data_IF_454582755819
#
_entry.id   IF_454582755819
#
_cell.length_a   1.000
_cell.length_b   1.000
_cell.length_c   1.000
_cell.angle_alpha   90.00
_cell.angle_beta   90.00
_cell.angle_gamma   90.00
#
_symmetry.space_group_name_H-M   'P 1'
#
loop_
_entity.id
_entity.type
_entity.pdbx_description
1 polymer ?
#
# COMPACT_ATOMS: atom_id res chain seq x y z
N UNK A 1 -6.43 18.66 27.95
CA UNK A 1 -6.07 17.17 27.08
C UNK A 1 -6.36 17.45 25.80
N UNK A 2 -5.68 18.59 25.10
CA UNK A 2 -5.90 18.88 23.74
C UNK A 2 -4.60 19.07 23.15
N UNK A 3 -3.84 18.67 23.68
CA UNK A 3 -2.00 19.24 22.83
C UNK A 3 -1.57 18.30 22.13
N UNK A 4 -2.00 17.53 21.61
CA UNK A 4 -1.20 16.28 20.99
C UNK A 4 -1.64 16.13 19.57
N UNK A 5 -2.49 16.81 18.94
CA UNK A 5 -2.95 16.58 17.41
C UNK A 5 -2.35 18.27 16.85
N UNK A 6 -1.58 18.19 16.06
CA UNK A 6 -1.57 19.83 14.92
C UNK A 6 -3.10 20.48 14.45
N UNK A 7 -4.09 19.44 13.98
CA UNK A 7 -4.84 19.87 13.57
C UNK A 7 -5.91 18.77 13.00
N UNK A 8 -7.12 18.83 13.26
CA UNK A 8 -8.03 17.95 13.00
C UNK A 8 -9.39 18.52 12.16
N UNK A 9 -9.51 18.31 10.55
CA UNK A 9 -10.52 18.38 10.42
C UNK A 9 -11.57 17.10 10.42
N UNK A 10 -13.29 17.75 10.14
CA UNK A 10 -13.93 16.70 9.90
C UNK A 10 -14.78 16.80 8.50
N UNK A 11 -15.11 15.87 8.20
CA UNK A 11 -16.40 16.53 6.83
C UNK A 11 -18.25 16.84 7.62
N UNK A 12 -17.94 17.83 6.80
CA UNK A 12 -19.76 18.56 7.05
C UNK A 12 -20.26 17.41 6.63
N UNK A 13 -20.18 16.40 6.02
CA UNK A 13 -21.18 15.44 5.44
C UNK A 13 -21.77 14.49 6.26
N UNK A 14 -21.55 14.73 7.62
CA UNK A 14 -22.16 14.16 8.82
C UNK A 14 -23.67 13.47 8.21
N UNK A 15 -24.18 12.99 7.69
CA UNK A 15 -25.45 12.87 7.40
C UNK A 15 -25.76 11.45 7.22
N UNK A 16 -27.00 10.95 6.79
CA UNK A 16 -27.20 9.44 7.20
C UNK A 16 -27.10 8.28 6.44
N UNK A 17 -25.69 8.67 5.87
CA UNK A 17 -24.77 7.85 5.01
C UNK A 17 -23.39 8.27 5.98
N UNK A 18 -22.98 7.05 6.11
CA UNK A 18 -21.35 6.58 6.95
C UNK A 18 -20.31 7.24 5.88
N UNK A 19 -19.96 8.42 5.67
CA UNK A 19 -18.47 8.48 4.74
C UNK A 19 -17.42 8.30 5.89
N UNK A 20 -16.38 7.89 5.15
CA UNK A 20 -14.98 7.60 5.77
C UNK A 20 -14.08 7.85 4.73
N UNK A 21 -12.86 8.07 5.46
CA UNK A 21 -11.86 8.42 4.73
C UNK A 21 -10.74 7.52 4.14
N UNK A 22 -10.60 7.00 2.94
CA UNK A 22 -10.19 5.85 2.44
C UNK A 22 -8.26 5.91 2.10
N UNK A 23 -8.08 7.67 2.05
CA UNK A 23 -6.76 7.67 1.56
C UNK A 23 -6.62 8.99 2.06
N UNK A 24 -5.52 9.11 2.70
CA UNK A 24 -4.72 10.22 2.51
C UNK A 24 -3.12 10.19 1.95
N UNK A 25 -2.67 11.62 1.46
CA UNK A 25 -1.61 11.87 1.10
C UNK A 25 -1.17 13.31 1.11
N UNK A 26 -0.05 13.25 1.65
CA UNK A 26 0.40 14.62 1.81
C UNK A 26 1.10 15.17 0.69
N UNK A 27 0.67 16.36 0.10
CA UNK A 27 0.81 17.47 -1.40
C UNK A 27 1.63 18.85 -0.80
N UNK A 28 2.61 19.02 -1.31
CA UNK A 28 3.45 20.57 -1.23
C UNK A 28 3.70 20.57 0.58
N UNK A 29 3.91 21.91 0.61
CA UNK A 29 3.78 22.92 1.71
C UNK A 29 2.86 22.75 2.08
N UNK A 30 2.03 22.10 3.67
CA UNK A 30 0.85 21.96 4.25
C UNK A 30 -0.36 21.54 3.58
N UNK A 31 0.13 20.51 2.99
CA UNK A 31 -1.68 20.35 2.01
C UNK A 31 -1.73 18.68 1.92
N UNK A 32 -2.70 18.55 2.66
CA UNK A 32 -2.85 17.15 1.97
C UNK A 32 -4.25 16.57 1.48
N UNK A 33 -4.15 15.91 0.65
CA UNK A 33 -5.36 15.78 -0.35
C UNK A 33 -6.22 14.21 0.18
N UNK A 34 -7.37 14.19 0.63
CA UNK A 34 -7.74 12.75 1.23
C UNK A 34 -8.86 12.29 0.03
N UNK A 35 -9.41 11.45 -0.19
CA UNK A 35 -10.36 10.53 -0.27
C UNK A 35 -11.87 10.66 0.66
N UNK A 36 -12.83 10.93 0.41
CA UNK A 36 -13.99 10.57 1.02
C UNK A 36 -14.88 9.52 0.23
N UNK A 37 -15.18 8.92 1.43
CA UNK A 37 -16.58 7.85 0.69
C UNK A 37 -17.50 7.21 1.11
N UNK A 38 -19.01 6.78 0.23
CA UNK A 38 -19.52 5.95 1.06
C UNK A 38 -19.88 4.72 1.13
N UNK A 39 -18.34 4.05 0.02
CA UNK A 39 -18.72 3.23 -0.43
C UNK A 39 -19.05 3.22 -1.82
N UNK A 40 -20.57 3.82 -2.66
CA UNK A 40 -20.67 4.20 -3.69
C UNK A 40 -20.17 5.26 -4.78
N UNK A 41 -20.03 6.03 -3.88
CA UNK A 41 -19.41 7.91 -4.30
C UNK A 41 -17.89 8.09 -3.71
N UNK A 42 -17.32 8.57 -4.19
CA UNK A 42 -16.00 9.47 -3.90
C UNK A 42 -16.15 11.08 -4.00
N UNK A 43 -15.26 11.69 -3.08
CA UNK A 43 -15.05 12.87 -3.14
C UNK A 43 -13.46 13.28 -2.67
N UNK A 44 -12.69 14.40 -3.30
CA UNK A 44 -11.71 14.46 -2.74
C UNK A 44 -11.47 15.68 -2.37
N UNK A 45 -10.65 15.95 -1.11
CA UNK A 45 -11.06 17.11 0.09
C UNK A 45 -9.19 17.79 0.17
N UNK A 46 -8.77 18.71 -0.30
CA UNK A 46 -7.28 19.26 0.35
C UNK A 46 -8.22 20.08 1.48
N UNK A 47 -6.93 19.69 2.20
CA UNK A 47 -6.94 20.39 3.83
C UNK A 47 -5.67 21.01 4.12
N UNK A 48 -5.91 22.56 4.15
CA UNK A 48 -3.94 23.16 4.72
C UNK A 48 -4.24 22.82 6.66
N UNK A 49 -2.73 21.90 6.19
CA UNK A 49 -2.32 21.15 8.07
C UNK A 49 -1.95 22.59 8.49
N UNK A 50 -2.17 24.00 7.96
CA UNK A 50 -1.58 24.89 9.13
C UNK A 50 -2.55 25.52 9.35
N UNK A 51 -4.13 25.29 9.38
CA UNK A 51 -4.98 26.03 9.59
C UNK A 51 -6.22 24.78 9.72
N UNK A 52 -6.48 23.67 9.41
CA UNK A 52 -6.93 22.50 9.33
C UNK A 52 -8.08 22.07 8.69
N UNK A 53 -8.29 23.65 7.74
CA UNK A 53 -9.48 24.21 7.12
C UNK A 53 -9.30 23.21 5.66
N UNK A 54 -10.64 23.11 5.11
CA UNK A 54 -10.44 22.84 3.64
C UNK A 54 -9.92 23.96 2.55
N UNK A 55 -8.60 23.56 2.03
CA UNK A 55 -8.40 24.34 1.22
C UNK A 55 -9.04 24.42 -0.06
N UNK A 56 -9.15 22.91 -0.84
CA UNK A 56 -10.22 22.88 -1.99
C UNK A 56 -11.13 21.69 -1.71
N UNK A 57 -12.39 21.83 -2.98
CA UNK A 57 -13.34 20.20 -2.71
C UNK A 57 -13.35 19.92 -4.16
N UNK A 58 -13.31 18.47 -4.35
CA UNK A 58 -13.84 17.87 -5.60
C UNK A 58 -15.13 17.06 -5.30
N UNK A 59 -16.24 17.67 -6.02
CA UNK A 59 -17.39 16.70 -5.68
C UNK A 59 -17.89 16.42 -6.64
N UNK A 60 -16.70 16.17 -7.81
CA UNK A 60 -17.89 15.55 -9.54
C UNK A 60 -16.44 14.41 -9.89
N UNK A 61 -16.60 13.70 -8.97
CA UNK A 61 -15.56 11.97 -9.57
C UNK A 61 -17.39 11.78 -9.96
N UNK A 62 -17.32 10.97 -11.34
CA UNK A 62 -17.86 9.99 -11.29
C UNK A 62 -19.10 8.91 -9.86
N UNK A 63 -20.37 8.56 -10.42
CA UNK A 63 -20.80 8.13 -9.41
C UNK A 63 -19.99 6.12 -8.73
N UNK A 64 -18.72 6.56 -8.46
CA UNK A 64 -17.77 5.69 -8.54
C UNK A 64 -17.00 5.96 -7.64
N UNK A 65 -15.91 4.76 -6.42
CA UNK A 65 -15.24 5.19 -5.56
C UNK A 65 -13.95 5.45 -5.87
N UNK A 66 -13.23 6.01 -5.19
CA UNK A 66 -11.56 6.34 -5.22
C UNK A 66 -10.74 5.03 -4.64
N UNK A 67 -10.16 4.09 -5.20
CA UNK A 67 -9.52 3.01 -4.76
C UNK A 67 -8.13 3.08 -4.11
N UNK A 68 -7.58 4.07 -4.76
CA UNK A 68 -6.43 4.64 -4.29
C UNK A 68 -6.13 6.20 -4.69
N UNK A 69 -5.15 6.88 -3.90
CA UNK A 69 -4.79 8.23 -3.83
C UNK A 69 -2.45 8.12 -3.71
N UNK A 70 -2.24 8.87 -5.05
CA UNK A 70 -0.68 8.68 -4.58
C UNK A 70 -0.16 10.25 -5.31
N UNK A 71 1.20 10.86 -4.80
CA UNK A 71 1.30 11.81 -5.18
C UNK A 71 2.86 11.81 -5.70
N UNK A 72 2.97 12.63 -6.83
CA UNK A 72 4.10 12.83 -7.14
C UNK A 72 4.88 14.18 -6.83
N UNK A 73 5.76 14.11 -5.97
CA UNK A 73 6.84 15.51 -5.30
C UNK A 73 7.71 15.75 -6.43
N UNK A 74 7.74 15.50 -7.30
CA UNK A 74 8.87 15.93 -8.29
C UNK A 74 7.63 17.12 -9.53
N UNK A 75 6.57 15.88 -9.75
CA UNK A 75 5.90 16.97 -11.07
C UNK A 75 4.89 17.71 -10.04
N UNK A 76 4.70 18.00 -8.71
CA UNK A 76 3.52 18.63 -7.76
C UNK A 76 2.19 18.34 -8.29
N UNK A 77 1.80 16.97 -8.84
CA UNK A 77 0.84 16.54 -8.85
C UNK A 77 0.15 15.39 -8.20
N UNK A 78 -1.06 15.20 -7.28
CA UNK A 78 -1.43 14.24 -7.19
C UNK A 78 -2.54 13.24 -7.86
N UNK A 79 -2.70 12.14 -7.71
CA UNK A 79 -3.27 11.23 -8.90
C UNK A 79 -4.15 10.32 -8.24
N UNK A 80 -5.47 9.95 -8.01
CA UNK A 80 -6.28 9.61 -7.86
C UNK A 80 -7.11 8.24 -9.12
N UNK A 81 -6.87 7.52 -8.35
CA UNK A 81 -7.68 6.48 -9.04
C UNK A 81 -8.82 5.48 -9.41
N UNK A 82 -9.88 5.72 -9.84
CA UNK A 82 -11.18 4.87 -9.22
C UNK A 82 -11.43 3.88 -10.20
N UNK A 83 -12.25 3.26 -9.19
CA UNK A 83 -12.59 1.43 -9.58
C UNK A 83 -13.12 1.33 -11.21
N UNK A 84 -13.42 2.20 -11.80
CA UNK A 84 -14.38 1.89 -13.05
C UNK A 84 -13.03 2.38 -14.35
N UNK A 85 -11.83 2.81 -13.61
CA UNK A 85 -10.51 3.03 -14.76
C UNK A 85 -10.54 3.99 -14.90
N UNK A 86 -10.97 5.70 -14.51
CA UNK A 86 -10.34 6.71 -13.88
C UNK A 86 -9.22 7.11 -13.39
N UNK A 87 -8.54 7.68 -14.31
CA UNK A 87 -7.12 8.29 -13.64
C UNK A 87 -6.86 9.83 -13.76
N UNK A 88 -7.34 10.20 -12.28
CA UNK A 88 -7.86 11.41 -12.26
C UNK A 88 -6.11 12.15 -11.47
N UNK A 89 -5.93 13.25 -12.46
CA UNK A 89 -4.93 13.69 -12.46
C UNK A 89 -5.35 15.40 -11.82
N UNK A 90 -4.77 15.80 -10.55
CA UNK A 90 -5.00 17.05 -9.67
C UNK A 90 -3.67 18.28 -9.76
N UNK A 91 -3.86 19.20 -10.14
CA UNK A 91 -2.92 20.26 -10.14
C UNK A 91 -3.09 21.17 -8.73
N UNK A 92 -2.52 20.62 -8.17
CA UNK A 92 -2.38 21.12 -6.99
C UNK A 92 -1.70 23.27 -6.90
N UNK A 93 -1.42 23.39 -7.92
CA UNK A 93 -1.10 24.93 -8.07
C UNK A 93 -2.38 26.33 -8.49
N UNK A 94 -2.82 25.47 -9.40
CA UNK A 94 -3.92 26.00 -10.00
C UNK A 94 -5.54 25.60 -9.37
N UNK A 95 -5.37 24.34 -8.96
CA UNK A 95 -6.84 23.57 -8.18
C UNK A 95 -7.69 23.30 -9.23
N UNK A 96 -6.78 23.01 -10.62
CA UNK A 96 -7.77 22.02 -11.67
C UNK A 96 -7.59 21.25 -11.35
N UNK A 97 -8.99 19.96 -11.71
CA UNK A 97 -8.90 18.57 -12.11
C UNK A 97 -8.73 18.27 -13.53
N UNK A 98 -8.31 17.46 -13.72
CA UNK A 98 -8.12 16.67 -15.46
C UNK A 98 -8.80 14.81 -15.11
N UNK A 99 -9.72 14.77 -15.60
CA UNK A 99 -9.71 13.28 -15.52
C UNK A 99 -9.19 12.90 -17.46
N UNK A 100 -7.86 11.70 -17.17
CA UNK A 100 -7.78 10.88 -18.34
C UNK A 100 -8.82 9.40 -18.22
N UNK A 101 -9.30 9.82 -19.07
CA UNK A 101 -10.38 8.53 -19.91
C UNK A 101 -9.61 7.52 -20.82
N UNK A 102 -8.79 6.88 -20.59
CA UNK A 102 -8.43 5.97 -21.61
C UNK A 102 -9.17 4.46 -21.63
N UNK A 103 -9.38 3.84 -22.50
CA UNK A 103 -9.60 2.45 -22.54
C UNK A 103 -8.46 1.89 -22.13
N UNK A 104 -8.66 1.12 -20.44
CA UNK A 104 -8.36 0.84 -19.65
C UNK A 104 -8.45 -0.78 -20.12
N UNK A 105 -9.71 -1.22 -20.21
CA UNK A 105 -9.87 -2.69 -20.28
C UNK A 105 -10.17 -2.75 -21.93
N UNK A 106 -9.98 -4.27 -21.80
CA UNK A 106 -10.44 -4.60 -23.02
C UNK A 106 -11.64 -5.07 -23.44
N UNK A 107 -12.68 -5.05 -22.73
CA UNK A 107 -13.86 -5.28 -23.11
C UNK A 107 -14.46 -4.40 -22.05
N UNK A 108 -16.13 -4.15 -22.05
CA UNK A 108 -17.02 -3.64 -21.60
C UNK A 108 -17.60 -4.84 -20.82
N UNK A 109 -17.35 -5.09 -19.03
CA UNK A 109 -17.50 -5.85 -18.19
C UNK A 109 -18.40 -5.01 -16.80
N UNK A 110 -19.20 -5.34 -16.58
CA UNK A 110 -19.48 -5.15 -14.92
C UNK A 110 -18.48 -5.57 -14.38
N UNK A 111 -17.97 -6.79 -14.07
CA UNK A 111 -16.92 -7.17 -13.41
C UNK A 111 -15.77 -6.69 -13.66
N UNK A 112 -15.22 -5.85 -14.14
CA UNK A 112 -14.05 -5.39 -14.68
C UNK A 112 -13.88 -4.46 -13.45
N UNK A 113 -12.99 -3.98 -12.56
CA UNK A 113 -12.60 -3.32 -12.00
C UNK A 113 -10.77 -3.05 -11.64
N UNK A 114 -10.56 -1.19 -11.37
CA UNK A 114 -9.63 -1.48 -10.75
C UNK A 114 -9.36 -1.43 -9.54
N UNK A 115 -8.43 -2.16 -8.60
CA UNK A 115 -8.03 -2.24 -7.59
C UNK A 115 -6.89 -1.44 -6.48
N UNK A 116 -6.21 -1.00 -7.38
CA UNK A 116 -4.69 0.42 -7.06
C UNK A 116 -4.45 0.33 -7.87
N UNK A 117 -3.64 2.03 -7.62
CA UNK A 117 -3.18 2.67 -8.43
C UNK A 117 -2.01 3.48 -7.78
N UNK A 118 -0.62 3.81 -8.74
CA UNK A 118 -0.08 4.08 -7.89
C UNK A 118 1.50 4.70 -8.77
N UNK A 119 2.15 6.10 -8.81
CA UNK A 119 2.91 6.59 -9.42
C UNK A 119 4.28 6.66 -8.68
N UNK A 120 5.17 6.20 -9.73
CA UNK A 120 6.66 6.40 -10.33
C UNK A 120 6.93 7.61 -9.18
N UNK A 121 8.20 7.73 -8.03
CA UNK A 121 8.38 8.99 -7.43
C UNK A 121 9.25 9.99 -8.48
N UNK A 122 9.35 9.45 -9.68
CA UNK A 122 10.05 10.40 -11.02
C UNK A 122 8.71 11.03 -11.19
N UNK A 123 7.64 10.80 -11.42
CA UNK A 123 6.07 11.11 -11.77
C UNK A 123 6.42 10.51 -13.50
N UNK A 124 6.74 9.46 -13.71
CA UNK A 124 7.29 9.35 -15.27
C UNK A 124 6.14 7.93 -15.63
N UNK A 125 5.78 7.19 -14.80
CA UNK A 125 5.11 6.27 -14.64
C UNK A 125 3.68 6.04 -13.83
N UNK A 126 3.14 5.13 -14.13
CA UNK A 126 2.09 4.76 -13.78
C UNK A 126 1.75 3.76 -13.35
N UNK A 127 1.34 3.06 -12.19
CA UNK A 127 1.44 1.37 -12.54
C UNK A 127 -0.28 0.95 -12.17
N UNK A 128 -0.89 0.54 -12.28
CA UNK A 128 -2.44 0.35 -12.18
C UNK A 128 -3.21 -1.35 -12.03
N UNK A 129 -3.61 -1.83 -11.05
CA UNK A 129 -3.67 -3.00 -10.60
C UNK A 129 -5.43 -3.12 -11.21
N UNK A 130 -5.40 -4.19 -12.16
CA UNK A 130 -7.15 -4.40 -12.46
C UNK A 130 -7.28 -5.68 -12.56
N UNK A 131 -8.76 -6.44 -12.31
CA UNK A 131 -9.42 -7.46 -12.67
C UNK A 131 -10.04 -7.09 -13.92
N UNK A 132 -10.31 -8.20 -14.91
CA UNK A 132 -11.26 -7.74 -16.36
C UNK A 132 -11.55 -9.48 -16.23
N UNK A 133 -12.89 -9.31 -17.14
CA UNK A 133 -13.19 -10.81 -17.46
C UNK A 133 -12.80 -11.34 -18.80
N UNK A 134 -12.51 -12.56 -19.03
CA UNK A 134 -12.29 -13.20 -20.45
C UNK A 134 -13.35 -13.21 -20.95
N UNK A 135 -12.88 -13.44 -22.21
CA UNK A 135 -14.24 -13.61 -22.85
C UNK A 135 -14.42 -15.46 -23.43
N UNK A 136 -15.80 -15.41 -22.93
CA UNK A 136 -15.68 -17.33 -22.83
C UNK A 136 -15.57 -17.58 -24.63
N UNK A 137 -14.37 -18.95 -24.32
CA UNK A 137 -14.02 -19.15 -25.54
C UNK A 137 -15.12 -20.05 -26.23
N UNK A 138 -15.63 -19.79 -27.74
CA UNK A 138 -16.41 -20.79 -28.16
C UNK A 138 -15.87 -21.91 -28.49
N UNK A 139 -16.14 -23.12 -27.60
CA UNK A 139 -15.93 -24.44 -27.89
C UNK A 139 -15.73 -24.93 -29.22
N UNK A 140 -14.56 -24.61 -29.79
CA UNK A 140 -14.50 -25.03 -31.54
C UNK A 140 -14.77 -26.75 -31.57
N UNK A 141 -15.48 -27.47 -31.81
CA UNK A 141 -15.62 -28.80 -32.06
C UNK A 141 -14.72 -29.42 -33.25
N UNK A 142 -13.65 -29.18 -32.85
CA UNK A 142 -12.69 -30.63 -33.73
C UNK A 142 -13.31 -32.01 -33.53
N UNK A 143 -13.70 -32.37 -34.77
CA UNK A 143 -14.42 -33.67 -34.79
C UNK A 143 -12.67 -34.49 -34.90
N UNK A 144 -12.57 -35.43 -34.07
CA UNK A 144 -11.45 -36.18 -34.10
C UNK A 144 -11.70 -37.77 -34.96
N UNK A 145 -11.26 -37.37 -36.23
CA UNK A 145 -11.12 -38.52 -37.19
C UNK A 145 -10.81 -39.80 -36.44
N UNK A 146 -11.65 -40.56 -35.95
CA UNK A 146 -10.74 -41.75 -35.84
C UNK A 146 -10.88 -42.61 -36.45
N UNK A 147 -9.52 -42.84 -36.50
CA UNK A 147 -8.28 -43.98 -37.49
C UNK A 147 -8.51 -45.65 -35.83
N UNK A 148 -8.88 -46.30 -36.57
CA UNK A 148 -9.19 -47.25 -35.95
C UNK A 148 -7.52 -47.81 -36.32
N UNK A 149 -7.27 -48.46 -35.00
CA UNK A 149 -5.56 -49.16 -34.87
C UNK A 149 -5.24 -49.02 -33.32
N UNK A 150 -5.72 -50.42 -32.56
CA UNK A 150 -5.62 -50.59 -31.73
C UNK A 150 -3.86 -50.23 -30.70
N UNK A 151 -4.23 -50.16 -29.27
CA UNK A 151 -3.09 -49.74 -28.10
C UNK A 151 -3.28 -48.30 -27.78
N UNK A 152 -3.46 -49.07 -26.16
CA UNK A 152 -3.48 -47.93 -24.55
C UNK A 152 -2.85 -46.26 -25.28
N UNK A 153 -3.59 -45.65 -25.21
CA UNK A 153 -3.11 -44.37 -25.01
C UNK A 153 -4.75 -43.76 -24.52
N UNK A 154 -4.29 -43.20 -23.22
CA UNK A 154 -5.09 -42.20 -22.28
C UNK A 154 -4.80 -40.64 -23.13
N UNK A 155 -5.08 -40.34 -24.01
CA UNK A 155 -4.89 -38.88 -24.26
C UNK A 155 -5.98 -38.19 -23.71
N UNK A 156 -5.72 -37.45 -22.29
CA UNK A 156 -6.10 -36.36 -22.00
C UNK A 156 -6.08 -35.24 -22.79
N UNK A 157 -6.98 -34.81 -23.36
CA UNK A 157 -7.27 -33.79 -24.30
C UNK A 157 -7.19 -32.50 -22.95
N UNK A 158 -5.95 -32.18 -22.89
CA UNK A 158 -5.64 -30.75 -22.04
C UNK A 158 -6.51 -29.50 -22.91
N UNK A 159 -8.13 -29.54 -21.97
CA UNK A 159 -8.90 -28.24 -22.72
C UNK A 159 -7.79 -27.41 -21.44
N UNK A 160 -7.15 -26.50 -21.63
CA UNK A 160 -6.55 -25.77 -20.73
C UNK A 160 -7.80 -24.84 -20.26
N UNK A 161 -8.65 -25.25 -19.30
CA UNK A 161 -9.29 -24.32 -18.38
C UNK A 161 -9.27 -22.86 -18.46
N UNK A 162 -9.71 -21.90 -19.54
CA UNK A 162 -9.55 -20.67 -19.35
C UNK A 162 -10.11 -20.01 -17.80
N UNK A 163 -9.43 -19.37 -17.34
CA UNK A 163 -9.74 -18.31 -16.23
C UNK A 163 -10.36 -17.45 -16.86
N UNK A 164 -11.57 -17.44 -15.87
CA UNK A 164 -12.73 -16.61 -16.20
C UNK A 164 -12.35 -14.73 -15.75
N UNK A 165 -11.53 -14.79 -14.94
CA UNK A 165 -10.74 -13.73 -15.03
C UNK A 165 -9.32 -13.36 -15.22
N UNK A 166 -8.82 -12.58 -15.38
CA UNK A 166 -7.19 -11.53 -15.48
C UNK A 166 -6.54 -10.47 -14.59
N UNK A 167 -5.62 -11.09 -13.81
CA UNK A 167 -5.40 -10.05 -13.08
C UNK A 167 -4.08 -9.33 -13.16
N UNK A 168 -4.58 -8.07 -13.67
CA UNK A 168 -3.15 -7.43 -14.56
C UNK A 168 -3.00 -6.33 -13.55
N UNK A 169 -1.29 -6.20 -14.07
CA UNK A 169 -0.79 -4.76 -13.40
C UNK A 169 -0.40 -4.05 -15.14
N UNK A 170 -1.31 -3.02 -15.72
CA UNK A 170 -1.20 -1.94 -16.80
C UNK A 170 -0.10 -1.00 -16.57
N UNK A 171 0.82 -0.40 -17.10
CA UNK A 171 1.91 0.49 -16.74
C UNK A 171 1.46 1.99 -18.09
N UNK A 172 1.74 2.73 -17.20
CA UNK A 172 1.04 3.91 -18.24
C UNK A 172 2.41 4.73 -17.91
N UNK A 173 2.57 5.66 -19.42
CA UNK A 173 3.79 7.30 -19.04
C UNK A 173 2.12 8.10 -18.20
N UNK A 174 2.69 8.89 -17.26
CA UNK A 174 2.57 10.00 -16.74
C UNK A 174 1.73 11.13 -17.81
N UNK A 175 2.97 11.17 -18.84
CA UNK A 175 2.71 12.50 -19.58
C UNK A 175 2.20 12.29 -20.57
N UNK A 176 1.96 11.40 -21.36
CA UNK A 176 1.07 10.11 -22.38
C UNK A 176 0.04 9.17 -21.99
N UNK A 177 -1.03 9.79 -21.23
CA UNK A 177 -2.20 8.59 -20.71
C UNK A 177 -2.86 8.13 -21.84
N UNK A 178 -2.86 8.18 -23.33
CA UNK A 178 -3.40 8.01 -24.72
C UNK A 178 -3.13 6.53 -24.81
N UNK A 179 -2.58 5.60 -24.04
CA UNK A 179 -2.53 4.25 -24.33
C UNK A 179 -1.77 3.89 -23.31
N UNK A 180 -1.97 2.31 -22.90
CA UNK A 180 -0.96 1.99 -22.39
C UNK A 180 0.38 1.45 -22.51
N UNK A 181 0.99 1.19 -21.94
CA UNK A 181 2.41 0.73 -22.70
C UNK A 181 2.53 -0.41 -22.49
N UNK A 182 2.43 -1.25 -21.66
CA UNK A 182 2.72 -2.90 -21.90
C UNK A 182 1.48 -3.03 -20.03
N UNK A 183 1.65 -4.64 -20.23
CA UNK A 183 0.58 -4.81 -18.97
C UNK A 183 1.58 -6.43 -18.75
N UNK A 184 1.63 -6.69 -17.38
CA UNK A 184 2.06 -7.79 -16.59
C UNK A 184 0.33 -8.78 -15.98
N UNK A 185 -0.11 -9.93 -16.64
CA UNK A 185 -1.13 -10.18 -16.76
C UNK A 185 -1.05 -11.99 -15.58
N UNK A 186 0.02 -12.42 -16.12
CA UNK A 186 0.08 -13.87 -15.60
C UNK A 186 0.70 -13.69 -13.90
N UNK A 187 1.10 -12.56 -13.63
CA UNK A 187 1.74 -12.09 -11.93
C UNK A 187 1.14 -12.79 -10.77
N UNK A 188 -0.41 -13.02 -10.69
CA UNK A 188 -0.74 -12.76 -9.62
C UNK A 188 -2.01 -13.96 -9.84
N UNK A 189 -2.59 -15.04 -9.41
CA UNK A 189 -3.27 -15.88 -9.78
C UNK A 189 -5.13 -15.34 -8.90
N UNK A 190 -5.22 -14.18 -8.24
CA UNK A 190 -5.52 -13.56 -7.80
C UNK A 190 -6.20 -12.26 -7.38
N UNK A 191 -6.70 -11.20 -6.99
CA UNK A 191 -7.01 -10.18 -7.09
C UNK A 191 -5.67 -9.41 -6.54
N UNK A 192 -4.90 -8.18 -7.30
CA UNK A 192 -4.37 -7.51 -6.60
C UNK A 192 -3.93 -6.50 -6.29
N UNK A 193 -4.24 -6.30 -4.58
CA UNK A 193 -4.65 -5.40 -3.32
C UNK A 193 -4.05 -4.28 -3.47
N UNK A 194 -2.67 -4.47 -3.75
CA UNK A 194 -1.51 -3.15 -3.49
C UNK A 194 -0.23 -3.22 -4.55
N UNK A 195 -0.13 -2.21 -4.76
CA UNK A 195 1.11 -1.37 -5.77
C UNK A 195 2.00 -0.04 -5.17
N UNK A 196 2.45 -0.42 -4.75
CA UNK A 196 4.03 0.30 -4.67
C UNK A 196 5.11 0.85 -5.41
N UNK A 197 5.61 1.81 -5.96
CA UNK A 197 6.98 2.09 -6.98
C UNK A 197 8.22 2.23 -5.42
N UNK A 198 9.33 1.69 -5.68
CA UNK A 198 10.75 2.11 -5.00
C UNK A 198 10.84 3.38 -5.08
N UNK A 199 10.96 4.47 -4.00
CA UNK A 199 11.41 6.21 -4.13
C UNK A 199 12.58 6.27 -4.59
N UNK A 200 13.74 5.16 -3.92
CA UNK A 200 15.32 5.17 -3.88
C UNK A 200 15.17 4.82 -5.70
N UNK A 201 14.25 3.68 -6.49
CA UNK A 201 14.66 3.13 -7.61
C UNK A 201 12.97 3.06 -8.17
N UNK A 202 13.06 4.02 -9.36
CA UNK A 202 11.46 4.41 -9.52
C UNK A 202 10.93 3.51 -10.93
N UNK A 203 12.02 2.79 -10.91
CA UNK A 203 11.74 1.37 -12.24
C UNK A 203 11.34 0.10 -10.87
N UNK A 204 11.88 0.16 -10.06
CA UNK A 204 11.23 -1.20 -9.18
C UNK A 204 9.66 -0.99 -8.96
N UNK A 205 9.26 -2.11 -9.19
CA UNK A 205 7.66 -2.15 -8.25
C UNK A 205 7.50 -3.13 -7.76
N UNK A 206 6.54 -2.99 -6.31
CA UNK A 206 5.93 -3.94 -6.02
C UNK A 206 4.69 -4.52 -5.88
N UNK A 207 4.09 -5.60 -5.88
CA UNK A 207 2.73 -5.91 -6.44
C UNK A 207 2.30 -7.01 -4.90
N UNK A 208 1.19 -6.90 -4.21
CA UNK A 208 0.49 -7.63 -3.25
C UNK A 208 -0.69 -8.53 -3.49
N UNK A 209 -0.35 -9.59 -3.64
CA UNK A 209 -2.24 -10.40 -4.26
C UNK A 209 -3.07 -10.90 -3.15
N UNK A 210 -4.14 -11.33 -3.29
CA UNK A 210 -4.96 -11.80 -2.45
C UNK A 210 -4.32 -13.16 -2.50
N UNK A 211 -3.83 -13.58 -3.58
CA UNK A 211 -2.68 -15.15 -3.76
C UNK A 211 -1.69 -15.40 -2.83
N UNK A 212 -1.91 -14.06 -1.78
CA UNK A 212 -0.69 -14.29 -0.97
C UNK A 212 0.74 -14.04 -1.01
N UNK A 213 0.84 -13.84 -2.41
CA UNK A 213 2.29 -13.35 -2.92
C UNK A 213 2.85 -12.18 -2.99
N UNK A 214 3.55 -11.76 -2.78
CA UNK A 214 4.91 -10.31 -3.14
C UNK A 214 5.16 -10.56 -4.42
N UNK A 215 5.15 -9.76 -5.71
CA UNK A 215 5.90 -9.55 -6.40
C UNK A 215 6.85 -8.88 -6.23
N UNK A 216 8.25 -8.73 -6.89
CA UNK A 216 8.69 -7.35 -7.37
C UNK A 216 9.37 -7.56 -9.00
N UNK A 217 9.37 -6.05 -9.09
CA UNK A 217 9.16 -6.25 -11.03
C UNK A 217 9.93 -5.43 -11.16
N UNK A 218 11.00 -5.24 -12.30
CA UNK A 218 11.40 -3.73 -13.16
C UNK A 218 10.68 -3.87 -14.22
N UNK A 219 9.92 -2.50 -13.95
CA UNK A 219 8.63 -2.30 -14.48
C UNK A 219 9.13 -1.62 -16.45
N UNK A 220 10.54 -1.44 -16.24
CA UNK A 220 11.04 -1.28 -17.51
C UNK A 220 10.56 -1.81 -18.05
N UNK A 221 10.94 -3.23 -18.46
CA UNK A 221 10.80 -4.76 -19.11
C UNK A 221 9.36 -5.10 -19.93
N UNK A 222 9.34 -5.26 -21.09
CA UNK A 222 7.99 -5.29 -21.71
C UNK A 222 7.55 -6.93 -20.98
N UNK A 223 8.79 -7.46 -21.20
CA UNK A 223 8.03 -8.70 -20.87
C UNK A 223 8.14 -9.11 -19.67
N UNK A 224 6.55 -10.20 -19.30
CA UNK A 224 6.32 -9.85 -17.84
C UNK A 224 7.35 -11.27 -17.10
N UNK A 225 7.59 -12.48 -18.00
CA UNK A 225 8.80 -13.61 -17.49
C UNK A 225 10.32 -13.06 -17.13
N UNK A 226 10.84 -11.71 -18.21
CA UNK A 226 11.76 -11.25 -17.58
C UNK A 226 11.95 -9.61 -16.49
N UNK A 227 10.54 -9.23 -16.47
CA UNK A 227 10.22 -8.19 -15.99
C UNK A 227 10.08 -9.25 -14.39
N UNK A 228 9.48 -9.68 -14.21
CA UNK A 228 9.57 -10.37 -13.08
C UNK A 228 10.92 -11.15 -12.14
N UNK A 229 10.89 -10.22 -10.74
CA UNK A 229 12.82 -10.41 -10.31
C UNK A 229 12.73 -11.41 -9.35
N UNK A 230 11.79 -11.38 -8.14
CA UNK A 230 11.62 -11.79 -7.17
C UNK A 230 10.39 -12.07 -6.55
N UNK A 231 9.66 -13.50 -6.25
CA UNK A 231 8.21 -13.82 -5.60
C UNK A 231 8.66 -13.78 -3.96
N UNK A 232 7.61 -13.73 -3.53
CA UNK A 232 7.96 -13.22 -1.71
C UNK A 232 6.71 -14.45 -1.20
N UNK A 233 6.52 -15.62 -0.95
CA UNK A 233 5.20 -16.01 -0.06
C UNK A 233 5.18 -15.63 0.95
N UNK A 234 3.72 -14.98 1.30
CA UNK A 234 3.25 -14.51 2.28
C UNK A 234 2.61 -15.50 3.15
N UNK A 235 1.71 -15.47 4.41
CA UNK A 235 1.34 -16.78 5.10
C UNK A 235 0.00 -16.61 4.96
N UNK A 236 -0.62 -15.44 4.00
CA UNK A 236 -2.06 -14.62 3.80
C UNK A 236 -2.20 -13.91 2.88
N UNK A 237 -3.07 -13.62 2.47
CA UNK A 237 -3.69 -12.00 1.37
C UNK A 237 -2.97 -10.74 1.67
N UNK A 238 -2.34 -10.44 0.84
CA UNK A 238 -1.05 -9.28 0.90
C UNK A 238 -2.22 -7.86 0.99
N UNK A 239 -2.92 -7.27 1.39
CA UNK A 239 -3.35 -6.17 1.76
C UNK A 239 -2.31 -4.61 1.29
N UNK A 240 -1.13 -4.71 1.57
CA UNK A 240 -0.11 -3.26 1.94
C UNK A 240 1.07 -4.14 1.53
N UNK A 241 1.74 -3.45 0.32
CA UNK A 241 2.64 -3.70 0.39
C UNK A 241 3.61 -1.88 0.03
N UNK A 242 4.45 -2.33 0.33
CA UNK A 242 5.79 -0.77 0.97
C UNK A 242 7.18 -0.77 0.71
N UNK A 243 7.78 0.26 0.60
CA UNK A 243 9.31 0.53 0.44
C UNK A 243 9.71 1.55 1.65
N UNK A 244 10.48 0.87 2.51
CA UNK A 244 11.27 2.10 3.57
C UNK A 244 12.30 2.20 2.85
N UNK A 245 12.84 1.61 2.76
CA UNK A 245 14.52 2.46 1.61
C UNK A 245 14.45 1.56 0.27
N UNK A 246 16.13 2.06 -0.35
CA UNK A 246 16.22 0.78 -1.16
C UNK A 246 16.63 -0.95 -0.86
N UNK A 247 17.08 -0.60 0.11
CA UNK A 247 17.42 -2.12 0.74
C UNK A 247 16.21 -2.47 1.86
N UNK A 248 14.87 -2.01 1.90
CA UNK A 248 13.98 -3.05 3.04
C UNK A 248 12.84 -2.16 2.17
N UNK A 249 12.27 -3.13 2.08
CA UNK A 249 10.58 -3.66 1.97
C UNK A 249 9.32 -3.74 2.96
N UNK A 250 7.94 -3.63 3.25
CA UNK A 250 7.55 -4.36 4.07
C UNK A 250 6.24 -5.03 3.36
N UNK A 251 5.89 -5.97 4.51
CA UNK A 251 4.22 -6.47 3.33
C UNK A 251 3.67 -6.79 4.98
N UNK A 252 2.39 -6.36 4.64
CA UNK A 252 1.29 -6.56 5.36
C UNK A 252 -0.16 -7.50 4.71
N UNK A 253 -0.74 -8.31 5.79
CA UNK A 253 -1.22 -9.22 5.37
C UNK A 253 -3.12 -8.97 6.28
N UNK A 254 -3.88 -9.72 5.31
CA UNK A 254 -5.11 -9.87 5.99
C UNK A 254 -5.32 -10.11 7.12
N UNK A 255 -4.80 -10.96 7.75
CA UNK A 255 -4.51 -11.69 9.13
C UNK A 255 -3.67 -10.69 10.42
N UNK A 256 -3.77 -9.53 10.40
CA UNK A 256 -2.67 -8.45 10.99
C UNK A 256 -1.18 -9.19 10.86
N UNK A 257 -0.99 -9.59 10.22
CA UNK A 257 0.57 -9.91 10.62
C UNK A 257 1.56 -9.03 9.50
N UNK A 258 2.70 -8.79 9.84
CA UNK A 258 2.95 -8.13 8.46
C UNK A 258 4.69 -8.68 8.80
N UNK A 259 5.39 -8.59 7.94
CA UNK A 259 6.99 -9.20 7.05
C UNK A 259 7.66 -7.80 7.01
N UNK A 260 8.86 -8.01 7.18
CA UNK A 260 9.66 -7.14 6.90
C UNK A 260 10.97 -7.80 5.99
N UNK A 261 11.43 -7.19 4.54
CA UNK A 261 11.63 -8.03 3.49
C UNK A 261 13.18 -6.83 3.32
N UNK A 262 14.35 -7.23 3.21
CA UNK A 262 15.61 -7.30 2.73
C UNK A 262 16.13 -7.52 1.64
N UNK A 263 16.13 -6.31 0.53
CA UNK A 263 16.56 -6.65 -1.18
C UNK A 263 17.97 -6.12 -0.76
N UNK A 264 18.39 -7.24 -1.38
CA UNK A 264 19.85 -7.33 -1.29
C UNK A 264 20.69 -7.40 -2.55
N UNK A 265 19.48 -7.79 -3.71
CA UNK A 265 19.47 -7.01 -5.48
C UNK A 265 18.11 -7.59 -5.46
N UNK A 266 17.73 -7.11 -6.72
CA UNK A 266 16.34 -7.54 -7.41
C UNK A 266 15.53 -8.99 -7.68
N UNK A 267 16.58 -9.68 -7.34
CA UNK A 267 16.52 -11.15 -7.35
C UNK A 267 16.77 -12.30 -6.14
N UNK A 268 17.50 -11.44 -5.02
CA UNK A 268 17.70 -11.93 -3.80
C UNK A 268 17.21 -11.01 -2.64
N UNK A 269 15.22 -11.48 -2.31
CA UNK A 269 14.92 -10.65 -1.07
C UNK A 269 14.71 -11.62 0.34
N UNK A 270 15.51 -10.95 1.20
CA UNK A 270 15.14 -12.06 2.80
C UNK A 270 14.43 -11.47 3.29
N UNK A 271 13.46 -12.94 4.34
CA UNK A 271 12.51 -11.92 4.80
C UNK A 271 13.30 -11.81 6.27
N UNK A 272 13.61 -10.84 6.51
CA UNK A 272 14.09 -10.15 7.83
C UNK A 272 13.40 -10.68 9.67
N UNK A 273 12.36 -10.22 9.40
CA UNK A 273 10.96 -10.83 10.58
C UNK A 273 10.01 -11.34 9.86
N UNK A 274 9.07 -11.53 10.54
CA UNK A 274 8.12 -11.99 10.60
C UNK A 274 7.55 -11.50 11.63
N UNK A 275 5.94 -10.61 12.13
CA UNK A 275 5.27 -10.80 13.31
C UNK A 275 3.95 -11.41 12.58
N UNK A 276 3.46 -12.04 13.12
CA UNK A 276 2.74 -13.25 12.92
C UNK A 276 1.24 -12.50 14.12
N UNK A 277 1.47 -11.79 14.79
CA UNK A 277 -0.25 -10.91 15.88
C UNK A 277 0.94 -9.37 16.16
N UNK A 278 -0.12 -8.26 15.67
CA UNK A 278 0.25 -6.98 16.32
C UNK A 278 0.44 -7.20 17.54
N UNK A 279 1.03 -5.97 17.83
CA UNK A 279 1.59 -5.61 19.05
C UNK A 279 0.70 -5.69 20.66
N UNK A 280 -0.40 -4.64 20.24
CA UNK A 280 -1.58 -4.96 21.28
C UNK A 280 -2.67 -5.31 20.40
N UNK A 281 -3.05 -6.34 19.63
CA UNK A 281 -3.90 -7.33 19.26
C UNK A 281 -4.70 -6.02 18.07
N UNK A 282 -4.64 -4.98 17.98
CA UNK A 282 -4.77 -3.99 17.45
C UNK A 282 -4.86 -3.99 16.09
N UNK A 283 -5.38 -3.29 15.03
CA UNK A 283 -5.57 -3.21 13.59
C UNK A 283 -4.17 -2.51 12.88
N UNK A 284 -3.54 -3.40 12.14
CA UNK A 284 -2.50 -2.60 11.28
C UNK A 284 -2.74 -1.52 10.58
N UNK A 285 -2.44 -0.30 10.59
CA UNK A 285 -2.85 0.71 9.95
C UNK A 285 -1.94 0.65 8.63
N UNK A 286 -0.62 1.05 8.88
CA UNK A 286 0.29 0.45 7.73
C UNK A 286 1.96 0.71 8.67
N UNK A 287 2.88 0.94 7.83
CA UNK A 287 3.96 0.66 8.62
C UNK A 287 4.92 2.04 7.60
N UNK A 288 5.80 2.60 8.54
CA UNK A 288 6.02 4.11 7.87
C UNK A 288 7.61 4.30 7.96
N UNK A 289 8.31 4.62 6.99
CA UNK A 289 9.55 4.63 7.27
C UNK A 289 9.90 6.08 7.76
N UNK A 290 10.92 5.85 8.92
CA UNK A 290 11.89 6.84 9.64
C UNK A 290 13.37 7.39 9.42
N UNK A 291 13.79 6.88 8.05
CA UNK A 291 14.81 7.38 7.34
C UNK A 291 15.73 7.04 8.80
N UNK A 292 16.04 5.70 9.47
CA UNK A 292 16.69 4.94 9.94
C UNK A 292 16.82 3.71 9.32
N UNK A 293 18.29 3.01 9.59
CA UNK A 293 18.49 1.95 8.86
C UNK A 293 18.20 0.98 10.00
N UNK A 294 17.91 0.81 10.97
CA UNK A 294 17.95 -0.22 12.12
C UNK A 294 16.20 -0.53 12.53
N UNK A 295 15.33 0.73 12.37
CA UNK A 295 13.48 0.56 12.56
C UNK A 295 13.37 1.70 11.57
N UNK A 296 11.96 1.09 11.81
CA UNK A 296 10.58 1.35 11.06
C UNK A 296 10.13 1.93 12.29
N UNK A 297 8.49 2.75 11.84
CA UNK A 297 7.56 2.39 12.15
C UNK A 297 6.25 1.68 12.20
N UNK A 298 5.30 1.18 13.12
CA UNK A 298 4.24 0.50 12.75
C UNK A 298 2.85 1.24 13.61
N UNK A 299 2.00 1.66 12.95
CA UNK A 299 0.74 2.44 13.38
C UNK A 299 -0.45 1.46 13.75
N UNK A 300 -0.86 1.23 14.51
CA UNK A 300 -2.01 0.15 15.03
C UNK A 300 -2.96 1.63 15.36
N UNK A 301 -4.51 0.49 15.02
CA UNK A 301 -5.99 1.44 15.23
C UNK A 301 -6.54 0.45 16.41
N UNK A 302 -7.24 0.91 17.36
CA UNK A 302 -8.51 0.08 17.94
C UNK A 302 -10.01 0.90 16.89
N UNK A 303 -10.50 -0.26 16.96
CA UNK A 303 -12.29 0.40 16.40
C UNK A 303 -13.23 1.40 17.08
N UNK A 304 -12.01 1.70 18.27
CA UNK A 304 -12.69 2.82 18.83
C UNK A 304 -11.80 4.11 18.85
N UNK A 305 -11.05 4.10 17.46
CA UNK A 305 -10.44 5.33 17.16
C UNK A 305 -8.93 5.69 17.79
N UNK A 306 -8.54 4.80 18.61
CA UNK A 306 -7.09 5.30 19.61
C UNK A 306 -6.30 4.53 18.89
N UNK A 307 -5.21 5.43 18.34
CA UNK A 307 -4.14 5.27 17.62
C UNK A 307 -2.64 5.09 18.17
N UNK A 308 -2.42 4.04 18.01
CA UNK A 308 -0.79 3.70 18.40
C UNK A 308 0.74 3.67 17.58
N UNK A 309 1.21 4.60 17.66
CA UNK A 309 2.44 4.62 16.53
C UNK A 309 3.54 3.82 17.25
N UNK A 310 4.33 2.43 17.20
CA UNK A 310 5.43 2.10 17.42
C UNK A 310 6.24 2.13 16.83
N UNK A 311 7.91 2.59 17.53
CA UNK A 311 9.02 2.12 16.80
C UNK A 311 9.59 0.83 17.40
N UNK A 312 9.67 0.03 15.56
CA UNK A 312 10.40 -1.38 15.93
C UNK A 312 11.67 -1.17 15.43
N UNK A 313 12.48 -2.36 15.87
CA UNK A 313 13.88 -2.66 15.54
C UNK A 313 13.56 -3.71 14.25
N UNK A 314 14.22 -3.54 13.17
CA UNK A 314 14.10 -4.48 12.20
C UNK A 314 14.12 -6.04 12.21
N UNK A 315 14.58 -6.34 13.12
CA UNK A 315 14.76 -8.09 13.61
C UNK A 315 13.06 -7.87 14.53
N UNK A 316 11.91 -7.00 14.85
CA UNK A 316 11.27 -7.05 15.35
C UNK A 316 11.28 -7.07 16.74
N UNK A 317 12.56 -7.06 17.56
CA UNK A 317 12.49 -7.76 18.92
C UNK A 317 12.21 -6.36 19.65
N UNK A 318 12.91 -5.26 19.55
CA UNK A 318 12.44 -4.20 20.49
C UNK A 318 11.46 -3.17 19.61
N UNK A 319 10.79 -2.69 20.84
CA UNK A 319 9.73 -2.19 20.50
C UNK A 319 9.38 -0.86 21.16
N UNK A 320 9.14 0.30 20.67
CA UNK A 320 8.78 1.66 22.08
C UNK A 320 7.51 2.11 21.34
N UNK A 321 6.61 2.42 22.66
CA UNK A 321 5.45 3.45 22.16
C UNK A 321 6.02 4.34 21.88
N UNK A 322 6.12 5.32 20.64
CA UNK A 322 6.76 7.04 20.67
C UNK A 322 5.27 7.93 20.50
N UNK A 323 4.05 7.44 20.03
CA UNK A 323 2.37 8.15 20.05
C UNK A 323 1.86 7.66 20.21
N UNK A 324 0.91 8.24 20.69
CA UNK A 324 -0.47 7.41 20.94
C UNK A 324 -1.32 8.95 21.16
N UNK A 325 -2.53 8.38 20.52
CA UNK A 325 -4.14 9.31 20.39
C UNK A 325 -5.11 9.06 19.82
N UNK A 326 -6.22 9.88 20.95
CA UNK A 326 -7.46 9.36 20.97
C UNK A 326 -8.44 10.28 20.23
N UNK A 327 -8.32 10.67 18.75
CA UNK A 327 -8.57 11.39 18.28
C UNK A 327 -9.91 11.27 17.54
N UNK A 328 -9.74 10.38 16.76
CA UNK A 328 -10.42 9.64 15.95
C UNK A 328 -11.65 9.09 16.99
N UNK A 329 -12.57 8.46 16.38
CA UNK A 329 -14.03 7.96 16.86
C UNK A 329 -14.71 6.84 16.21
N UNK A 330 -13.85 6.16 15.58
CA UNK A 330 -13.64 4.88 14.82
C UNK A 330 -12.73 4.71 14.31
N UNK A 331 -12.58 3.52 13.85
CA UNK A 331 -11.35 2.85 12.97
C UNK A 331 -10.67 4.29 12.07
N UNK A 332 -9.04 4.25 12.65
CA UNK A 332 -8.24 4.72 11.62
C UNK A 332 -7.84 3.65 10.19
N UNK A 333 -7.65 3.74 9.20
CA UNK A 333 -7.93 3.68 7.50
C UNK A 333 -6.50 3.54 7.22
N UNK A 334 -6.04 4.79 7.23
CA UNK A 334 -5.05 5.47 6.07
C UNK A 334 -4.28 6.27 6.81
N UNK A 335 -2.97 6.11 6.62
CA UNK A 335 -1.47 7.28 7.61
C UNK A 335 -0.71 7.53 6.04
N UNK A 336 -0.15 8.93 6.79
CA UNK A 336 0.87 9.41 5.74
C UNK A 336 1.75 9.85 6.48
N UNK A 337 2.83 9.39 6.18
CA UNK A 337 4.11 10.47 6.74
C UNK A 337 4.84 10.85 5.94
N UNK A 338 5.10 12.76 6.06
CA UNK A 338 6.47 13.05 5.72
C UNK A 338 7.45 13.79 7.09
N UNK A 339 8.81 12.96 7.16
CA UNK A 339 9.46 13.28 7.49
C UNK A 339 10.17 14.64 8.00
N UNK A 340 10.43 15.45 6.69
CA UNK A 340 11.07 16.60 6.58
C UNK A 340 9.61 17.61 7.21
N UNK A 341 8.55 17.16 7.37
CA UNK A 341 7.19 18.07 7.86
C UNK A 341 7.20 17.69 9.68
N UNK A 342 8.01 16.49 9.71
CA UNK A 342 7.61 16.21 10.68
C UNK A 342 5.77 15.26 11.66
N UNK A 343 5.56 15.38 9.73
CA UNK A 343 3.85 15.52 10.29
C UNK A 343 3.20 13.95 9.70
N UNK A 344 2.68 13.72 10.60
CA UNK A 344 1.61 11.94 10.13
C UNK A 344 0.27 13.22 10.08
N UNK A 345 -0.58 12.10 8.89
CA UNK A 345 -1.30 12.70 8.73
C UNK A 345 -2.59 11.34 8.97
N UNK A 346 -3.38 10.99 9.67
CA UNK A 346 -4.62 10.12 9.27
C UNK A 346 -6.19 10.32 9.08
N UNK A 347 -6.28 9.67 8.60
CA UNK A 347 -7.55 9.23 7.82
C UNK A 347 -8.90 7.71 8.92
N UNK A 348 -9.64 7.88 8.79
CA UNK A 348 -10.59 6.83 9.54
C UNK A 348 -12.13 7.13 9.48
N UNK A 349 -12.99 5.74 9.81
CA UNK A 349 -14.60 5.40 9.68
C UNK A 349 -14.86 6.53 9.95
N UNK A 350 -14.32 7.95 10.81
CA UNK A 350 -15.62 9.16 11.45
C UNK A 350 -15.36 10.28 10.63
N UNK A 351 -15.00 9.77 9.41
CA UNK A 351 -14.70 10.92 8.35
C UNK A 351 -13.80 12.08 8.71
N UNK A 352 -12.83 11.53 9.41
CA UNK A 352 -11.88 12.72 10.18
C UNK A 352 -10.39 12.64 9.57
N UNK A 353 -10.14 13.98 8.99
CA UNK A 353 -8.53 13.48 8.79
C UNK A 353 -7.77 14.64 10.28
N UNK A 354 -6.91 13.67 10.53
CA UNK A 354 -6.06 14.28 12.04
C UNK A 354 -4.16 14.32 11.65
N UNK A 355 -3.84 15.49 11.48
CA UNK A 355 -2.80 15.63 11.81
C UNK A 355 -2.30 15.75 13.30
N UNK A 356 -0.73 14.97 13.29
CA UNK A 356 -0.52 14.80 14.47
C UNK A 356 1.83 15.07 14.41
N UNK A 357 2.07 15.65 14.82
CA UNK A 357 3.60 15.97 14.85
C UNK A 357 4.31 14.45 15.42
N UNK A 358 5.14 13.84 14.06
CA UNK A 358 5.94 12.61 14.91
C UNK A 358 7.04 12.76 14.47
N UNK A 359 8.28 12.99 15.51
CA UNK A 359 9.42 13.16 15.27
C UNK A 359 10.27 11.87 15.25
N UNK A 360 11.47 12.19 14.33
CA UNK A 360 12.34 11.16 13.94
C UNK A 360 12.77 10.35 15.01
N UNK A 361 13.24 9.10 15.19
CA UNK A 361 13.68 8.34 16.45
C UNK A 361 14.85 8.77 17.19
N UNK A 362 14.95 8.80 18.27
CA UNK A 362 16.02 9.28 19.16
C UNK A 362 16.44 7.68 18.97
N UNK A 363 17.54 7.14 18.76
CA UNK A 363 18.19 5.79 18.69
C UNK A 363 18.16 5.32 20.33
N UNK A 364 19.13 6.26 21.37
CA UNK A 364 19.02 6.41 22.49
C UNK A 364 18.04 5.83 23.06
N UNK A 365 16.38 5.72 22.47
CA UNK A 365 15.18 4.99 23.26
C UNK A 365 16.14 3.04 23.50
N UNK A 366 16.17 2.71 22.15
CA UNK A 366 16.83 1.80 23.04
C UNK A 366 18.03 1.21 23.62
N UNK A 367 18.95 1.97 23.51
CA UNK A 367 19.99 1.98 24.46
C UNK A 367 19.46 2.07 25.96
N UNK A 368 18.58 2.53 26.11
CA UNK A 368 18.34 3.04 27.57
C UNK A 368 17.44 1.93 28.11
N UNK A 369 17.07 0.35 27.23
CA UNK A 369 16.61 -0.38 28.23
C UNK A 369 17.96 -1.35 28.81
N UNK A 370 19.07 -1.24 27.80
CA UNK A 370 20.11 -2.42 28.00
C UNK A 370 20.49 -1.82 29.47
N UNK A 371 20.01 -2.75 30.27
CA UNK A 371 20.29 -2.50 32.15
C UNK A 371 22.23 -2.67 31.85
N UNK A 372 22.82 -1.34 32.51
CA UNK A 372 24.13 -1.30 32.71
C UNK A 372 24.35 -2.80 33.31
N UNK A 373 25.54 -3.12 32.86
CA UNK A 373 26.36 -4.36 33.19
C UNK A 373 26.97 -4.06 34.44
N UNK A 374 26.46 -4.42 35.81
CA UNK A 374 26.79 -4.10 36.96
C UNK A 374 28.44 -4.47 37.23
N UNK A 375 29.38 -3.86 37.13
CA UNK A 375 31.42 -3.92 37.32
C UNK A 375 31.12 -4.30 38.58
N UNK A 376 31.36 -5.73 38.95
CA UNK A 376 31.95 -6.05 40.22
C UNK A 376 31.30 -6.52 41.49
N UNK A 377 31.27 -7.56 41.54
CA UNK A 377 31.23 -8.04 43.20
C UNK A 377 32.47 -9.14 42.82
N UNK A 378 33.52 -8.70 43.82
CA UNK A 378 34.91 -9.98 44.21
C UNK A 378 34.31 -10.76 44.52
N UNK A 379 34.77 -12.00 43.76
CA UNK A 379 34.61 -13.43 44.39
C UNK A 379 35.67 -13.76 45.42
N UNK A 380 34.73 -13.81 46.51
CA UNK A 380 35.47 -14.46 47.79
C UNK A 380 36.15 -15.72 47.47
N UNK A 381 36.99 -15.89 47.78
CA UNK A 381 38.14 -17.58 47.78
C UNK A 381 37.94 -17.84 48.67
N UNK A 382 36.82 -19.43 48.88
CA UNK A 382 36.49 -19.79 50.12
C UNK A 382 38.01 -20.36 50.71
N UNK A 383 38.64 -20.83 51.92
CA UNK A 383 39.86 -21.43 52.02
C UNK A 383 38.95 -22.85 52.12
N UNK A 384 40.25 -23.57 51.82
CA UNK A 384 40.10 -25.01 51.85
C UNK A 384 40.76 -25.37 53.36
N UNK A 385 39.91 -25.81 53.99
CA UNK A 385 40.66 -26.89 55.48
C UNK A 385 41.20 -28.14 55.11
N UNK A 386 42.19 -28.82 55.80
CA UNK A 386 42.41 -29.79 55.30
C UNK A 386 41.78 -31.44 56.00
#
# INVERSE_FOLDING_TARGET
MTSDCLFIWSSPLQTKQSWYVNNVSMCGVRGVIASLTDGYQAKLVSVDTGTGKTAAKWNQMSSTTIVSMDYSHTKQVSFAFDKDGGIWQLDLRSNDICQNRSSMFPNESAENCVHYGTISNDGHSIAIALTFANEPTKATNKKKKKRQGGGDQSSDSDVESVEPFTHSVQLWDARNMASCLHSYNQIHNDDIQSLTFSSDQPHLLASGGADGLVNVFDSRIVNEDDALQSTIPMESSVNRVGFLSSNRAFAITDDNCFSLLRINSADDIDVISRKKQPFNGKFIVDILDCDQSDCFYVMESSGEGHATVHMVTNNGSEISVVREYSVHKDLVRCVDYDLNQRLMVSGGDDARIVGCELLPPNTDLFVAKSKPKMKGSSLKRKPYAR
#
